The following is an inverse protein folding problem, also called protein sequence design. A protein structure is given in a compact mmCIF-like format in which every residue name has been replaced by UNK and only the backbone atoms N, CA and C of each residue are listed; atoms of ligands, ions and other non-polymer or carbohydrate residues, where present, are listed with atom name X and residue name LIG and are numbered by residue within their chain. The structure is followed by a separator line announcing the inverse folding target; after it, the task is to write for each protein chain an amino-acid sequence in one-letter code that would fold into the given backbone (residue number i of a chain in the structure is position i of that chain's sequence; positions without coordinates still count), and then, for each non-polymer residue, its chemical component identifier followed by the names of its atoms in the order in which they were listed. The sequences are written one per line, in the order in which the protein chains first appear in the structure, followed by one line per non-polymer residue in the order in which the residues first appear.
data_IF_471798056534
#
_entry.id   IF_471798056534
#
_cell.length_a   1.000
_cell.length_b   1.000
_cell.length_c   1.000
_cell.angle_alpha   90.00
_cell.angle_beta   90.00
_cell.angle_gamma   90.00
#
_symmetry.space_group_name_H-M   'P 1'
#
loop_
_entity.id
_entity.type
_entity.pdbx_description
1 polymer ?
#
# COMPACT_ATOMS: atom_id res chain seq x y z
N UNK A 1 5.21 -13.89 -29.01
CA UNK A 1 3.94 -13.71 -28.71
C UNK A 1 3.22 -12.35 -28.57
N UNK A 2 2.35 -12.02 -29.49
CA UNK A 2 1.53 -11.13 -29.71
C UNK A 2 0.33 -11.10 -28.53
N UNK A 3 0.27 -9.46 -28.00
CA UNK A 3 -0.36 -9.46 -27.06
C UNK A 3 -2.27 -10.68 -27.32
N UNK A 4 -2.36 -10.53 -28.47
CA UNK A 4 -3.69 -11.30 -28.81
C UNK A 4 -3.43 -12.99 -28.28
N UNK A 5 -2.19 -13.59 -28.15
CA UNK A 5 -2.08 -14.76 -28.12
C UNK A 5 -1.69 -14.82 -26.39
N UNK A 6 -1.00 -13.76 -25.85
CA UNK A 6 -1.22 -13.24 -24.38
C UNK A 6 -2.58 -13.16 -24.25
N UNK A 7 -3.30 -12.68 -24.09
CA UNK A 7 -4.55 -12.48 -24.07
C UNK A 7 -5.17 -13.66 -24.43
N UNK A 8 -5.75 -14.10 -25.41
CA UNK A 8 -6.12 -15.68 -25.62
C UNK A 8 -5.75 -16.61 -24.70
N UNK A 9 -4.62 -16.89 -24.01
CA UNK A 9 -3.83 -17.72 -23.45
C UNK A 9 -4.61 -17.80 -22.32
N UNK A 10 -4.37 -16.76 -22.00
CA UNK A 10 -4.90 -16.28 -20.20
C UNK A 10 -6.84 -16.63 -20.02
N UNK A 11 -7.77 -16.23 -21.37
CA UNK A 11 -8.83 -16.51 -21.61
C UNK A 11 -9.29 -17.96 -21.27
N UNK A 12 -8.34 -18.80 -22.40
CA UNK A 12 -8.49 -20.06 -22.21
C UNK A 12 -8.29 -20.41 -20.67
N UNK A 13 -7.31 -20.47 -20.06
CA UNK A 13 -7.23 -20.80 -18.65
C UNK A 13 -8.15 -20.40 -17.66
N UNK A 14 -8.40 -19.10 -18.06
CA UNK A 14 -9.21 -19.07 -17.23
C UNK A 14 -10.69 -19.33 -17.13
N UNK A 15 -11.36 -19.74 -17.81
CA UNK A 15 -12.90 -20.90 -18.51
C UNK A 15 -12.33 -21.89 -18.38
N UNK A 16 -11.35 -22.79 -18.50
CA UNK A 16 -10.95 -24.09 -18.32
C UNK A 16 -10.63 -23.90 -16.64
N UNK A 17 -10.07 -23.33 -15.84
CA UNK A 17 -10.27 -23.72 -14.37
C UNK A 17 -12.14 -23.15 -14.42
N UNK A 18 -12.50 -24.20 -13.92
CA UNK A 18 -13.54 -23.80 -12.78
C UNK A 18 -12.99 -23.40 -11.50
N UNK A 19 -14.21 -22.24 -11.08
CA UNK A 19 -13.43 -21.36 -9.64
C UNK A 19 -13.47 -22.69 -8.31
N UNK A 20 -12.41 -22.98 -7.81
CA UNK A 20 -12.57 -23.76 -6.92
C UNK A 20 -12.73 -23.08 -5.84
N UNK A 21 -13.60 -22.62 -4.99
CA UNK A 21 -12.95 -22.03 -3.63
C UNK A 21 -11.78 -22.25 -2.94
N UNK A 22 -11.39 -24.01 -3.13
CA UNK A 22 -10.59 -24.30 -2.19
C UNK A 22 -8.88 -24.20 -2.76
N UNK A 23 -8.90 -23.68 -3.82
CA UNK A 23 -7.83 -23.77 -4.60
C UNK A 23 -7.41 -22.17 -4.38
N UNK A 24 -8.36 -21.65 -4.17
CA UNK A 24 -8.22 -19.80 -4.11
C UNK A 24 -8.13 -19.80 -2.58
N UNK A 25 -8.61 -20.70 -1.58
CA UNK A 25 -8.05 -20.74 -0.41
C UNK A 25 -7.15 -21.34 -0.19
N UNK A 26 -6.41 -21.69 -0.87
CA UNK A 26 -4.86 -22.33 -0.35
C UNK A 26 -3.75 -21.65 -0.98
N UNK A 27 -4.20 -20.64 -2.35
CA UNK A 27 -3.25 -19.89 -2.92
C UNK A 27 -3.12 -18.87 -2.19
N UNK A 28 -4.60 -18.13 -1.07
CA UNK A 28 -4.03 -17.17 -0.04
C UNK A 28 -3.74 -17.73 0.99
N UNK A 29 -3.79 -18.63 1.43
CA UNK A 29 -3.07 -19.18 2.70
C UNK A 29 -1.41 -19.18 2.19
N UNK A 30 -1.16 -19.50 0.65
CA UNK A 30 0.42 -19.16 1.00
C UNK A 30 0.69 -18.13 0.46
N UNK A 31 0.02 -17.29 0.39
CA UNK A 31 0.21 -15.74 0.12
C UNK A 31 0.41 -14.71 1.45
N UNK A 32 -0.45 -15.27 2.70
CA UNK A 32 -0.45 -15.06 3.65
C UNK A 32 0.63 -15.81 4.49
N UNK A 33 1.28 -16.88 4.03
CA UNK A 33 2.17 -17.89 5.17
C UNK A 33 2.98 -16.85 4.72
N UNK A 34 3.82 -16.50 3.27
CA UNK A 34 4.78 -15.23 2.69
C UNK A 34 5.21 -14.32 3.59
N UNK A 35 4.02 -13.76 3.57
CA UNK A 35 4.11 -12.65 4.46
C UNK A 35 4.05 -12.40 6.33
N UNK A 36 3.98 -13.64 6.43
CA UNK A 36 4.05 -13.96 8.00
C UNK A 36 5.56 -14.08 8.28
N UNK A 37 6.14 -14.82 7.15
CA UNK A 37 7.75 -15.12 7.07
C UNK A 37 8.36 -13.80 6.90
N UNK A 38 8.13 -12.91 6.06
CA UNK A 38 8.96 -11.54 5.53
C UNK A 38 9.31 -10.53 6.87
N UNK A 39 7.48 -11.06 7.99
CA UNK A 39 8.02 -10.62 9.54
C UNK A 39 8.65 -10.88 10.26
N UNK A 40 8.56 -12.15 10.39
CA UNK A 40 9.10 -12.50 11.55
C UNK A 40 10.88 -12.88 10.73
N UNK A 41 11.20 -12.93 9.43
CA UNK A 41 12.81 -12.43 9.25
C UNK A 41 13.06 -11.22 9.25
N UNK A 42 12.24 -10.37 9.63
CA UNK A 42 12.22 -8.84 9.28
C UNK A 42 12.98 -8.04 7.93
N UNK A 43 12.34 -8.67 7.16
CA UNK A 43 12.79 -8.57 5.39
C UNK A 43 12.04 -7.27 5.00
N UNK A 44 10.94 -6.62 5.53
CA UNK A 44 10.64 -5.42 5.21
C UNK A 44 10.50 -4.59 6.60
N UNK A 45 11.51 -3.73 7.13
CA UNK A 45 11.37 -2.97 8.23
C UNK A 45 10.08 -2.30 8.43
N UNK A 46 9.72 -1.57 9.42
CA UNK A 46 9.13 -1.09 10.16
C UNK A 46 9.11 0.28 10.64
N UNK A 47 10.29 0.46 10.76
CA UNK A 47 10.98 1.22 11.96
C UNK A 47 10.41 2.55 12.13
N UNK A 48 10.14 3.41 11.20
CA UNK A 48 9.99 4.73 11.21
C UNK A 48 8.53 4.76 11.58
N UNK A 49 7.55 4.04 11.51
CA UNK A 49 6.15 3.60 11.88
C UNK A 49 5.82 3.03 13.20
N UNK A 50 7.39 2.65 13.50
CA UNK A 50 7.12 2.05 14.91
C UNK A 50 7.75 3.17 16.39
N UNK A 51 8.50 4.07 15.80
CA UNK A 51 8.94 5.14 16.81
C UNK A 51 7.80 6.02 17.68
N UNK A 52 7.86 6.20 18.98
CA UNK A 52 7.16 6.50 19.51
C UNK A 52 6.00 8.07 19.46
N UNK A 53 6.59 8.50 18.83
CA UNK A 53 5.97 9.78 18.09
C UNK A 53 5.09 9.44 16.81
N UNK A 54 5.23 8.66 16.20
CA UNK A 54 4.77 7.60 14.94
C UNK A 54 3.28 6.73 15.51
N UNK A 55 3.59 6.20 16.32
CA UNK A 55 2.72 4.97 16.89
C UNK A 55 1.22 5.89 17.18
N UNK A 56 0.66 6.98 17.17
CA UNK A 56 -0.45 7.27 17.12
C UNK A 56 -0.78 7.79 15.64
N UNK A 57 -0.07 8.25 14.66
CA UNK A 57 -0.41 8.06 13.30
C UNK A 57 -0.61 7.32 12.38
N UNK A 58 -0.90 6.01 13.75
CA UNK A 58 -1.25 4.60 12.68
C UNK A 58 -2.40 4.27 12.98
N UNK A 59 -3.30 3.98 12.07
CA UNK A 59 -4.73 3.60 12.68
C UNK A 59 -5.32 2.34 13.37
N UNK A 60 -4.17 0.93 12.57
CA UNK A 60 -3.87 0.01 13.40
C UNK A 60 -2.77 -0.76 13.49
N UNK A 61 -2.39 -1.03 14.72
CA UNK A 61 -1.00 -1.21 15.17
C UNK A 61 -0.43 -2.43 14.51
N UNK A 62 -0.73 -3.28 13.78
CA UNK A 62 -0.52 -4.32 13.25
C UNK A 62 -0.41 -4.12 11.31
N UNK A 63 -0.87 -3.04 11.14
CA UNK A 63 -0.18 -2.12 9.40
C UNK A 63 -0.02 -1.32 9.40
N UNK A 64 1.81 -1.30 9.46
CA UNK A 64 2.39 0.06 9.37
C UNK A 64 3.40 -0.29 7.85
N UNK A 65 3.72 0.58 7.35
CA UNK A 65 4.49 1.09 6.19
C UNK A 65 5.71 0.51 5.87
N UNK A 66 5.82 -0.02 5.04
CA UNK A 66 7.40 -0.88 4.99
C UNK A 66 8.53 1.03 4.73
N UNK A 67 9.64 0.48 5.44
CA UNK A 67 10.62 1.68 5.61
C UNK A 67 10.91 2.06 4.13
N UNK A 68 11.35 0.91 2.74
CA UNK A 68 11.90 1.03 2.06
C UNK A 68 10.80 1.53 1.19
N UNK A 69 9.70 2.15 1.05
CA UNK A 69 8.66 2.40 -0.09
C UNK A 69 7.50 2.98 0.83
N UNK A 70 7.58 3.77 1.55
CA UNK A 70 6.89 5.01 2.54
C UNK A 70 6.95 5.69 2.14
N UNK A 71 6.05 6.55 1.49
CA UNK A 71 5.74 8.09 1.31
C UNK A 71 6.44 8.82 2.60
N UNK A 72 7.40 10.25 2.25
CA UNK A 72 7.96 10.79 3.14
C UNK A 72 7.18 12.23 2.55
N UNK A 73 7.00 13.14 3.86
CA UNK A 73 6.37 14.50 3.84
C UNK A 73 7.71 15.05 3.84
N UNK A 74 8.44 15.89 2.80
CA UNK A 74 9.43 16.87 2.88
C UNK A 74 8.59 18.35 3.32
N UNK A 75 7.25 18.51 2.49
CA UNK A 75 6.55 19.92 3.23
C UNK A 75 5.92 20.28 4.57
N UNK A 76 6.99 21.39 4.93
CA UNK A 76 6.80 22.09 6.46
C UNK A 76 5.84 23.25 6.35
N UNK A 77 4.62 22.68 7.23
CA UNK A 77 3.48 23.75 7.61
C UNK A 77 3.56 24.22 9.01
N UNK A 78 4.08 23.55 9.79
CA UNK A 78 4.61 23.28 11.32
C UNK A 78 5.59 23.11 11.68
N UNK A 79 6.31 23.35 12.84
CA UNK A 79 7.51 22.98 13.96
C UNK A 79 7.18 21.56 14.32
N UNK A 80 5.88 21.09 14.30
CA UNK A 80 5.52 19.87 14.93
C UNK A 80 5.48 18.74 13.40
N UNK A 81 5.23 19.55 12.33
CA UNK A 81 5.46 17.85 11.54
C UNK A 81 6.54 17.15 11.40
N UNK A 82 6.23 15.70 11.21
CA UNK A 82 6.92 15.18 10.97
C UNK A 82 6.68 14.59 9.19
N UNK A 83 8.16 13.92 9.08
CA UNK A 83 8.02 13.06 7.38
C UNK A 83 7.21 12.24 7.40
N UNK A 84 6.54 11.67 8.26
CA UNK A 84 6.00 10.14 8.50
C UNK A 84 4.16 10.23 7.98
N UNK A 85 4.17 9.38 7.39
CA UNK A 85 2.39 8.84 7.02
C UNK A 85 2.24 7.57 6.77
N UNK A 86 1.40 7.17 7.46
CA UNK A 86 1.07 5.47 7.22
C UNK A 86 0.22 5.51 5.27
N UNK A 87 1.78 5.35 4.50
CA UNK A 87 1.10 5.39 3.19
C UNK A 87 2.81 4.79 2.52
N UNK A 88 2.48 3.95 1.37
CA UNK A 88 3.18 3.29 0.77
C UNK A 88 2.83 3.47 -0.93
N UNK A 89 4.63 3.88 -1.46
CA UNK A 89 4.11 3.64 -2.88
C UNK A 89 3.94 2.21 -3.48
N UNK A 90 2.82 2.13 -4.27
CA UNK A 90 3.37 1.19 -5.21
C UNK A 90 3.26 1.29 -6.88
N UNK A 91 4.46 0.39 -7.05
CA UNK A 91 4.83 0.28 -8.68
C UNK A 91 3.58 0.09 -9.46
N UNK A 92 3.22 1.12 -10.48
CA UNK A 92 2.96 1.16 -11.62
C UNK A 92 3.40 0.23 -13.07
N UNK A 93 3.03 0.05 -14.52
CA UNK A 93 3.66 -0.63 -15.19
C UNK A 93 4.89 0.46 -15.78
N UNK A 94 4.80 1.88 -15.55
CA UNK A 94 5.62 2.37 -16.34
C UNK A 94 6.66 3.52 -15.30
N UNK A 95 6.09 3.30 -14.01
CA UNK A 95 7.18 3.91 -12.61
C UNK A 95 7.08 3.22 -11.35
N UNK A 96 7.81 3.72 -10.69
CA UNK A 96 7.37 3.23 -9.07
C UNK A 96 6.95 3.81 -8.56
N UNK A 97 6.11 5.04 -8.49
CA UNK A 97 5.24 5.96 -8.01
C UNK A 97 3.77 6.04 -8.68
N UNK A 98 3.60 5.00 -8.90
CA UNK A 98 1.83 5.44 -9.86
C UNK A 98 0.96 5.09 -9.43
N UNK A 99 1.13 4.97 -7.98
CA UNK A 99 -0.27 4.77 -7.15
C UNK A 99 0.52 5.36 -5.74
N UNK A 100 0.00 5.33 -4.50
CA UNK A 100 0.09 5.79 -3.28
C UNK A 100 -1.30 5.12 -1.97
N UNK A 101 -0.71 4.23 -1.56
CA UNK A 101 -1.95 3.58 -1.22
C UNK A 101 -1.96 4.00 0.79
N UNK A 102 -2.74 4.34 1.36
CA UNK A 102 -2.83 4.61 2.58
C UNK A 102 -3.81 4.33 3.41
N UNK A 103 -3.80 4.53 4.70
CA UNK A 103 -5.25 4.44 5.48
C UNK A 103 -5.87 5.18 5.27
N UNK A 104 -7.49 5.36 5.67
CA UNK A 104 -8.10 6.63 5.77
C UNK A 104 -7.86 7.00 6.89
N UNK A 105 -7.61 8.74 6.69
CA UNK A 105 -6.73 10.06 7.54
C UNK A 105 -7.66 9.94 8.91
N UNK A 106 -6.93 9.66 9.88
CA UNK A 106 -7.36 9.93 11.38
C UNK A 106 -7.66 11.56 11.63
N UNK A 107 -8.29 11.79 12.49
CA UNK A 107 -8.33 13.56 12.91
C UNK A 107 -6.92 14.14 12.83
N UNK A 108 -6.31 13.53 13.64
CA UNK A 108 -4.65 13.91 14.08
C UNK A 108 -3.87 13.75 12.57
N UNK A 109 -4.23 12.83 11.84
CA UNK A 109 -3.47 13.26 10.24
C UNK A 109 -4.07 13.63 9.26
N UNK A 110 -5.38 14.47 9.04
CA UNK A 110 -5.64 15.08 8.17
C UNK A 110 -4.82 15.91 7.06
N UNK A 111 -4.10 16.55 8.35
CA UNK A 111 -2.78 17.70 7.82
C UNK A 111 -1.85 16.90 6.73
N UNK A 112 -1.27 15.97 7.61
CA UNK A 112 -0.25 15.47 6.90
C UNK A 112 -1.06 14.39 5.68
N UNK A 113 -2.23 14.38 5.45
CA UNK A 113 -2.72 13.53 4.36
C UNK A 113 -2.69 14.67 3.40
N UNK A 114 -3.23 15.73 3.55
CA UNK A 114 -3.14 17.01 2.30
C UNK A 114 -2.21 17.49 2.34
N UNK A 115 -0.92 17.17 3.20
CA UNK A 115 0.64 17.32 2.94
C UNK A 115 0.95 16.14 1.77
N UNK A 116 0.65 15.43 1.72
CA UNK A 116 1.05 14.23 0.55
C UNK A 116 0.35 14.28 -0.34
N UNK A 117 -1.06 14.88 -0.55
CA UNK A 117 -1.57 15.14 -1.65
C UNK A 117 -1.32 16.18 -2.88
N UNK A 118 -0.85 16.96 -1.57
CA UNK A 118 -0.02 18.36 -2.37
C UNK A 118 1.27 17.88 -2.86
N UNK A 119 2.24 17.83 -1.74
CA UNK A 119 3.26 17.72 -1.97
C UNK A 119 3.42 16.63 -3.47
N UNK A 120 2.71 15.47 -3.57
CA UNK A 120 2.77 14.27 -4.89
C UNK A 120 2.13 14.97 -5.92
N UNK A 121 1.06 16.04 -5.79
CA UNK A 121 0.42 16.25 -6.76
C UNK A 121 -0.73 15.94 -7.41
N UNK A 122 -1.29 14.90 -6.34
CA UNK A 122 -1.98 14.08 -6.79
C UNK A 122 -3.56 14.52 -7.25
N UNK A 123 -3.79 13.99 -8.05
CA UNK A 123 -5.43 14.51 -8.72
C UNK A 123 -6.78 13.58 -8.49
N UNK A 124 -5.96 12.40 -8.65
CA UNK A 124 -7.49 11.45 -8.26
C UNK A 124 -7.21 10.59 -6.63
N UNK A 125 -8.44 10.39 -6.09
CA UNK A 125 -8.10 9.61 -5.13
C UNK A 125 -9.41 8.46 -4.67
N UNK A 126 -9.57 7.34 -4.59
CA UNK A 126 -10.09 6.59 -4.46
C UNK A 126 -10.75 6.22 -3.10
N UNK A 127 -11.91 6.01 -2.64
CA UNK A 127 -12.06 5.90 -0.97
C UNK A 127 -12.92 4.03 -0.99
N UNK A 128 -12.63 2.92 -0.94
CA UNK A 128 -12.31 1.90 -0.22
C UNK A 128 -12.46 1.42 1.05
N UNK A 129 -13.06 1.25 1.74
CA UNK A 129 -13.08 0.45 3.09
C UNK A 129 -12.09 0.60 3.79
N UNK A 130 -11.47 1.74 4.31
CA UNK A 130 -10.87 2.18 5.24
C UNK A 130 -9.37 2.50 4.64
N UNK A 131 -9.58 2.14 3.41
CA UNK A 131 -8.07 2.52 2.68
C UNK A 131 -8.44 3.72 1.43
N UNK A 132 -7.73 4.21 1.02
CA UNK A 132 -7.46 5.10 0.19
C UNK A 132 -6.02 4.71 -1.27
N UNK A 133 -6.49 4.38 -2.18
CA UNK A 133 -5.69 4.83 -3.69
C UNK A 133 -5.63 5.81 -3.95
N UNK A 134 -4.60 6.54 -4.26
CA UNK A 134 -4.26 8.20 -4.80
C UNK A 134 -3.17 8.20 -6.12
N UNK A 135 -3.80 8.37 -7.13
CA UNK A 135 -2.80 8.26 -8.51
C UNK A 135 -2.87 9.68 -9.30
#
# INVERSE_FOLDING_TARGET
MDQREILQKFLDEAQSKKINKEEFTNEFLKLKRQSTKYKADKTYPTTVAEKPKNIKKNRYKDILPYDYSRVELSLITSDEDSSYINANFIKGVYGPKAYIATQGPLSTTLLDFWRMIWEYSVLCWLWKDWCYLCY
#
